data_IF_409463262568
#
_entry.id   IF_409463262568
#
_cell.length_a   1.000
_cell.length_b   1.000
_cell.length_c   1.000
_cell.angle_alpha   90.00
_cell.angle_beta   90.00
_cell.angle_gamma   90.00
#
_symmetry.space_group_name_H-M   'P 1'
#
loop_
_entity.id
_entity.type
_entity.pdbx_description
1 polymer ?
#
# COMPACT_ATOMS: atom_id res chain seq x y z
N UNK A 1 15.49 -7.59 -7.85
CA UNK A 1 15.88 -8.09 -6.33
C UNK A 1 14.06 -8.34 -5.63
N UNK A 2 14.41 -9.59 -4.91
CA UNK A 2 13.12 -9.27 -3.63
C UNK A 2 12.79 -8.58 -2.75
N UNK A 3 14.23 -8.08 -2.16
CA UNK A 3 14.32 -6.79 -1.22
C UNK A 3 13.83 -5.97 -1.35
N UNK A 4 14.15 -5.22 -2.63
CA UNK A 4 13.89 -3.91 -3.47
C UNK A 4 12.79 -3.94 -3.59
N UNK A 5 11.89 -5.24 -4.25
CA UNK A 5 10.28 -4.95 -4.04
C UNK A 5 9.43 -4.86 -2.66
N UNK A 6 10.23 -5.62 -1.85
CA UNK A 6 10.03 -5.51 -0.62
C UNK A 6 9.90 -4.11 0.33
N UNK A 7 10.95 -3.56 -0.21
CA UNK A 7 10.73 -2.10 0.35
C UNK A 7 9.81 -1.23 -0.64
N UNK A 8 9.50 -1.25 -1.72
CA UNK A 8 8.82 -0.10 -2.08
C UNK A 8 7.43 -0.85 -1.74
N UNK A 9 7.04 -2.16 -1.38
CA UNK A 9 5.73 -2.16 -1.04
C UNK A 9 5.79 -1.38 0.33
N UNK A 10 6.74 -1.48 1.07
CA UNK A 10 6.12 -0.93 2.48
C UNK A 10 6.35 0.06 2.26
N UNK A 11 7.13 0.92 1.87
CA UNK A 11 7.31 2.35 0.89
C UNK A 11 5.19 2.69 0.71
N UNK A 12 5.24 2.25 0.01
CA UNK A 12 3.42 2.56 -0.35
C UNK A 12 2.62 2.13 0.39
N UNK A 13 2.88 1.48 1.47
CA UNK A 13 2.14 0.92 2.72
C UNK A 13 1.99 2.24 4.12
N UNK A 14 3.02 3.12 3.78
CA UNK A 14 2.95 3.81 5.40
C UNK A 14 1.29 4.84 4.95
N UNK A 15 0.63 4.63 5.21
CA UNK A 15 -0.50 5.58 5.34
C UNK A 15 -0.94 6.13 6.33
N UNK A 16 -1.77 7.24 6.98
CA UNK A 16 -2.18 8.45 7.68
C UNK A 16 -2.52 7.48 9.28
N UNK A 17 -2.21 6.48 9.62
CA UNK A 17 -1.95 6.26 10.93
C UNK A 17 -3.53 5.36 11.15
N UNK A 18 -4.08 5.37 9.92
CA UNK A 18 -5.83 4.57 9.93
C UNK A 18 -5.24 3.11 9.71
N UNK A 19 -6.22 1.74 10.32
CA UNK A 19 -6.23 0.99 10.69
C UNK A 19 -6.60 0.12 9.27
N UNK A 20 -5.95 -1.00 9.61
CA UNK A 20 -6.55 -2.22 8.22
C UNK A 20 -8.05 -2.48 9.17
N UNK A 21 -9.08 -2.40 8.16
CA UNK A 21 -10.61 -2.59 8.17
C UNK A 21 -11.21 -1.41 9.19
N UNK A 22 -10.88 0.29 9.48
CA UNK A 22 -10.85 1.23 9.58
C UNK A 22 -12.57 1.66 8.56
N UNK A 23 -13.64 1.68 8.95
CA UNK A 23 -14.75 1.67 8.23
C UNK A 23 -15.24 2.90 8.73
N UNK A 24 -14.54 3.89 9.10
CA UNK A 24 -14.61 5.34 9.50
C UNK A 24 -15.41 6.07 8.54
N UNK A 25 -14.96 6.10 7.41
CA UNK A 25 -15.31 6.99 5.82
C UNK A 25 -15.25 5.81 4.51
N UNK A 26 -16.12 5.46 4.71
CA UNK A 26 -16.87 3.81 4.00
C UNK A 26 -17.47 4.26 2.06
N UNK A 27 -17.14 5.49 2.19
CA UNK A 27 -17.28 6.64 1.14
C UNK A 27 -15.89 7.32 0.33
N UNK A 28 -14.98 7.33 1.09
CA UNK A 28 -13.68 8.21 0.33
C UNK A 28 -12.43 6.84 -0.44
N UNK A 29 -12.36 7.24 -1.25
CA UNK A 29 -11.26 7.40 -2.37
C UNK A 29 -10.20 6.59 -1.46
N UNK A 30 -9.86 5.37 -1.41
CA UNK A 30 -8.24 4.92 -1.05
C UNK A 30 -7.25 5.71 -1.98
N UNK A 31 -6.08 6.54 -1.25
CA UNK A 31 -4.84 7.10 -2.01
C UNK A 31 -4.72 6.17 -3.21
N UNK A 32 -5.00 6.72 -4.63
CA UNK A 32 -4.61 5.80 -5.52
C UNK A 32 -3.16 6.18 -5.56
N UNK A 33 -2.34 6.75 -5.42
CA UNK A 33 -0.53 5.92 -5.61
C UNK A 33 0.07 5.32 -4.38
N UNK A 34 -0.58 5.40 -3.16
CA UNK A 34 -0.62 4.43 -2.09
C UNK A 34 -0.88 2.97 -2.53
N UNK A 35 -2.18 2.84 -3.15
CA UNK A 35 -2.87 1.25 -3.98
C UNK A 35 -1.75 0.93 -4.65
N UNK A 36 -1.34 1.61 -5.93
CA UNK A 36 -0.65 1.29 -6.92
C UNK A 36 0.78 0.90 -6.53
N UNK A 37 2.12 1.75 -5.33
CA UNK A 37 2.80 1.97 -5.38
C UNK A 37 2.74 -0.03 -4.83
N UNK A 38 2.07 0.08 -3.75
CA UNK A 38 1.70 -1.64 -3.02
C UNK A 38 1.36 -3.01 -3.89
N UNK A 39 1.07 -2.56 -4.60
CA UNK A 39 0.25 -3.35 -5.69
C UNK A 39 1.44 -3.61 -6.60
N UNK A 40 2.61 -2.30 -6.98
CA UNK A 40 3.78 -2.55 -7.72
C UNK A 40 5.05 -3.57 -6.74
N UNK A 41 5.32 -2.86 -5.63
CA UNK A 41 6.10 -3.97 -5.04
C UNK A 41 5.43 -5.52 -4.82
N UNK A 42 4.60 -5.86 -4.70
CA UNK A 42 3.98 -7.10 -4.49
C UNK A 42 4.59 -8.11 -5.64
N UNK A 43 3.70 -7.30 -6.84
CA UNK A 43 4.69 -8.13 -8.20
C UNK A 43 5.59 -8.36 -8.40
N UNK A 44 6.48 -7.34 -8.18
CA UNK A 44 8.16 -7.62 -8.15
C UNK A 44 8.38 -8.80 -6.87
N UNK A 45 8.31 -9.01 -6.19
CA UNK A 45 8.36 -10.13 -5.32
C UNK A 45 7.93 -11.96 -5.65
N UNK A 46 6.54 -11.83 -6.76
CA UNK A 46 6.37 -12.97 -7.11
C UNK A 46 6.93 -13.49 -8.24
#
# INVERSE_FOLDING_TARGET
>A
EMIKAAEEAIVGATGDGTKIGESADNGAAADADSVKNIAKGMKGIV
#
